data_IF_543912608645
#
_entry.id   IF_543912608645
#
_cell.length_a   1.000
_cell.length_b   1.000
_cell.length_c   1.000
_cell.angle_alpha   90.00
_cell.angle_beta   90.00
_cell.angle_gamma   90.00
#
_symmetry.space_group_name_H-M   'P 1'
#
loop_
_entity.id
_entity.type
_entity.pdbx_description
1 polymer ?
#
# COMPACT_ATOMS: atom_id res chain seq x y z
N UNK A 1 -14.89 17.90 -6.83
CA UNK A 1 -13.75 17.60 -7.25
C UNK A 1 -12.90 16.27 -6.75
N UNK A 2 -12.76 15.24 -7.52
CA UNK A 2 -11.96 14.10 -6.95
C UNK A 2 -10.90 14.17 -7.91
N UNK A 3 -9.78 15.22 -7.58
CA UNK A 3 -8.75 14.56 -8.75
C UNK A 3 -8.04 13.38 -8.68
N UNK A 4 -8.07 12.75 -9.96
CA UNK A 4 -7.41 11.49 -10.42
C UNK A 4 -6.04 11.34 -10.28
N UNK A 5 -5.96 11.22 -8.90
CA UNK A 5 -4.22 11.40 -8.36
C UNK A 5 -4.04 10.13 -8.77
N UNK A 6 -3.33 9.83 -9.75
CA UNK A 6 -2.19 8.76 -10.23
C UNK A 6 -1.33 8.35 -9.50
N UNK A 7 -1.02 9.04 -8.32
CA UNK A 7 -0.01 9.00 -7.32
C UNK A 7 -0.33 9.05 -6.21
N UNK A 8 0.05 9.10 -4.88
CA UNK A 8 -0.32 9.15 -3.71
C UNK A 8 0.91 8.96 -2.93
N UNK A 9 1.44 9.36 -1.74
CA UNK A 9 2.55 9.43 -0.59
C UNK A 9 1.78 8.66 0.30
N UNK A 10 2.18 7.67 0.99
CA UNK A 10 1.43 6.80 1.93
C UNK A 10 2.51 7.52 3.46
N UNK A 11 1.99 7.81 4.28
CA UNK A 11 2.68 7.93 5.69
C UNK A 11 1.83 7.34 7.03
N UNK A 12 3.13 6.88 7.96
CA UNK A 12 2.79 5.98 9.21
C UNK A 12 3.38 6.72 9.97
N UNK A 13 2.39 6.89 11.04
CA UNK A 13 2.88 7.09 12.37
C UNK A 13 3.37 5.88 13.17
N UNK A 14 4.77 5.81 13.49
CA UNK A 14 5.54 4.76 14.00
C UNK A 14 5.30 5.12 15.56
N UNK A 15 5.08 4.11 16.38
CA UNK A 15 4.94 4.13 17.77
C UNK A 15 6.60 4.71 18.88
N UNK A 16 7.79 4.62 17.94
CA UNK A 16 8.90 5.11 18.07
C UNK A 16 9.47 6.69 17.96
N UNK A 17 8.42 7.41 16.54
CA UNK A 17 8.73 8.47 15.53
C UNK A 17 7.78 9.27 15.68
N UNK A 18 7.78 10.26 16.63
CA UNK A 18 7.38 11.66 16.82
C UNK A 18 6.69 11.68 15.88
N UNK A 19 7.44 12.12 14.42
CA UNK A 19 6.97 12.16 12.90
C UNK A 19 6.29 11.83 11.79
N UNK A 20 5.69 11.87 11.36
CA UNK A 20 4.91 10.94 10.52
C UNK A 20 5.93 10.28 9.36
N UNK A 21 6.40 8.78 8.90
CA UNK A 21 7.59 8.12 8.55
C UNK A 21 6.89 8.15 6.77
N UNK A 22 7.55 8.50 5.86
CA UNK A 22 7.05 8.36 4.45
C UNK A 22 7.14 6.43 4.20
N UNK A 23 5.64 5.67 4.49
CA UNK A 23 5.91 4.07 4.22
C UNK A 23 6.28 3.82 2.65
N UNK A 24 5.66 4.62 1.78
CA UNK A 24 5.73 3.95 0.27
C UNK A 24 5.23 5.18 -0.42
N UNK A 25 5.26 4.60 -1.89
CA UNK A 25 4.35 5.31 -3.09
C UNK A 25 3.37 4.41 -3.72
N UNK A 26 2.01 4.98 -3.20
CA UNK A 26 0.94 4.55 -4.13
C UNK A 26 1.00 5.02 -6.01
N UNK A 27 0.62 4.03 -6.62
CA UNK A 27 0.66 4.37 -8.03
C UNK A 27 -0.62 3.82 -9.04
N UNK A 28 -1.54 4.69 -9.31
CA UNK A 28 -2.46 3.92 -10.29
C UNK A 28 -2.07 3.43 -11.89
N UNK A 29 -2.15 2.63 -12.27
CA UNK A 29 -1.10 2.07 -13.47
C UNK A 29 -1.82 0.91 -13.69
N UNK A 30 -2.90 0.98 -15.14
CA UNK A 30 -2.69 -0.26 -15.69
C UNK A 30 -4.51 -0.49 -14.77
N UNK A 31 -5.20 0.45 -14.63
CA UNK A 31 -6.63 0.19 -13.44
C UNK A 31 -6.26 -0.75 -12.29
N UNK A 32 -5.10 -0.89 -12.12
CA UNK A 32 -4.86 -1.22 -10.70
C UNK A 32 -3.63 -0.05 -9.81
N UNK A 33 -3.97 -0.35 -8.20
CA UNK A 33 -3.28 0.47 -7.41
C UNK A 33 -1.85 -0.36 -7.23
N UNK A 34 -1.19 0.17 -7.67
CA UNK A 34 0.22 -0.21 -7.65
C UNK A 34 1.46 0.13 -6.15
N UNK A 35 0.94 -0.52 -5.03
CA UNK A 35 2.23 0.01 -3.61
C UNK A 35 3.58 -0.10 -3.94
N UNK A 36 4.14 0.83 -3.50
CA UNK A 36 5.95 0.09 -3.08
C UNK A 36 6.19 0.82 -1.63
N UNK A 37 7.11 0.11 -1.01
CA UNK A 37 7.16 0.66 -0.15
C UNK A 37 8.95 1.52 -0.54
N UNK A 38 8.65 2.65 0.44
CA UNK A 38 10.15 3.28 0.34
C UNK A 38 11.17 2.53 0.44
N UNK A 39 12.70 2.77 0.25
CA UNK A 39 14.04 2.08 0.13
C UNK A 39 13.86 2.65 2.00
N UNK A 40 13.88 4.32 2.31
CA UNK A 40 14.33 4.49 3.45
C UNK A 40 13.17 3.57 4.73
N UNK A 41 12.12 3.67 4.46
CA UNK A 41 11.22 2.95 5.68
C UNK A 41 11.49 1.29 5.60
N UNK A 42 11.84 0.41 4.36
CA UNK A 42 12.64 -0.92 4.59
C UNK A 42 13.77 -1.17 5.54
N UNK A 43 14.42 0.12 5.49
CA UNK A 43 15.84 0.01 5.58
C UNK A 43 15.67 0.34 7.11
N UNK A 44 14.37 0.74 7.94
CA UNK A 44 14.17 1.74 9.36
C UNK A 44 13.69 0.20 9.86
N UNK A 45 14.12 -0.28 11.04
CA UNK A 45 14.44 -0.95 12.05
C UNK A 45 13.25 -0.66 13.11
N UNK A 46 12.47 0.35 12.90
CA UNK A 46 11.21 0.15 13.17
C UNK A 46 10.29 0.50 12.04
N UNK A 47 10.27 -0.36 10.96
CA UNK A 47 9.22 0.20 10.11
C UNK A 47 8.37 -1.18 10.41
N UNK A 48 6.52 -1.23 10.69
CA UNK A 48 5.98 -1.77 10.54
C UNK A 48 5.16 -2.21 9.39
N UNK A 49 4.59 -3.42 9.25
CA UNK A 49 4.03 -3.87 7.58
C UNK A 49 2.63 -3.27 8.20
N UNK A 50 2.35 -2.79 6.58
CA UNK A 50 0.78 -2.45 6.79
C UNK A 50 -0.04 -3.10 6.79
N UNK A 51 0.26 -4.76 6.11
CA UNK A 51 -0.77 -5.46 6.64
C UNK A 51 0.01 -6.93 6.38
N UNK A 52 0.27 -7.74 7.65
CA UNK A 52 1.13 -8.90 7.26
C UNK A 52 1.18 -9.75 6.35
N UNK A 53 -0.17 -9.87 6.10
CA UNK A 53 -0.61 -10.77 4.68
C UNK A 53 -0.50 -9.93 3.47
N UNK A 54 -1.17 -8.66 3.07
CA UNK A 54 -1.51 -8.47 1.81
C UNK A 54 -0.62 -7.57 1.62
N UNK A 55 0.99 -7.17 2.23
CA UNK A 55 1.52 -6.23 2.20
C UNK A 55 2.57 -6.00 2.90
N UNK A 56 3.75 -7.46 3.22
CA UNK A 56 4.60 -7.82 4.02
C UNK A 56 6.27 -6.62 4.01
N UNK A 57 6.86 -6.52 4.46
CA UNK A 57 8.36 -5.62 4.59
C UNK A 57 9.02 -6.16 3.70
N UNK A 58 8.47 -6.41 2.35
CA UNK A 58 9.57 -6.96 1.41
C UNK A 58 9.13 -5.57 -0.22
N UNK A 59 10.62 -5.87 -0.56
CA UNK A 59 10.63 -5.03 -2.00
C UNK A 59 9.88 -5.51 -3.13
N UNK A 60 8.61 -5.76 -3.14
CA UNK A 60 8.38 -6.73 -4.22
C UNK A 60 6.94 -5.63 -4.13
N UNK A 61 6.29 -5.75 -5.30
CA UNK A 61 5.55 -4.70 -6.14
C UNK A 61 4.37 -5.32 -6.13
N UNK A 62 3.44 -4.84 -4.83
CA UNK A 62 2.09 -5.81 -5.18
C UNK A 62 1.09 -4.93 -6.02
N UNK A 63 0.39 -5.63 -6.82
CA UNK A 63 -0.89 -4.51 -7.54
C UNK A 63 -2.00 -5.42 -6.63
N UNK A 64 -2.55 -4.31 -6.14
CA UNK A 64 -3.74 -4.56 -5.84
C UNK A 64 -4.74 -4.82 -6.76
N UNK A 65 -5.52 -5.70 -6.85
CA UNK A 65 -6.62 -6.34 -7.61
C UNK A 65 -8.21 -5.32 -7.08
N UNK A 66 -8.24 -4.34 -7.81
CA UNK A 66 -9.56 -3.46 -7.43
C UNK A 66 -10.74 -4.01 -7.84
N UNK A 67 -10.37 -5.62 -8.59
CA UNK A 67 -12.04 -5.99 -8.84
C UNK A 67 -13.00 -5.80 -8.08
N UNK A 68 -14.04 -4.90 -8.81
CA UNK A 68 -15.21 -5.20 -7.56
C UNK A 68 -15.80 -6.80 -7.39
N UNK A 69 -15.47 -7.49 -6.54
CA UNK A 69 -15.80 -8.70 -5.94
C UNK A 69 -17.26 -8.66 -6.48
N UNK A 70 -17.22 -9.50 -8.15
CA UNK A 70 -19.05 -9.93 -7.72
C UNK A 70 -19.18 -10.65 -7.58
N UNK A 71 -20.43 -10.70 -5.95
CA UNK A 71 -20.81 -11.46 -5.77
C UNK A 71 -20.93 -12.89 -5.69
N UNK A 72 -20.63 -13.40 -4.55
CA UNK A 72 -20.98 -14.73 -4.29
C UNK A 72 -21.95 -15.70 -4.76
N UNK A 73 -21.66 -15.54 -5.93
CA UNK A 73 -23.00 -17.03 -6.36
C UNK A 73 -22.56 -18.12 -5.95
N UNK A 74 -23.25 -18.35 -4.53
CA UNK A 74 -23.91 -19.79 -3.86
C UNK A 74 -24.70 -20.18 -4.67
N UNK A 75 -23.92 -20.92 -6.21
CA UNK A 75 -25.29 -21.78 -6.96
C UNK A 75 -25.25 -23.08 -6.65
N UNK A 76 -26.32 -23.59 -5.58
CA UNK A 76 -26.48 -24.72 -5.60
C UNK A 76 -25.83 -25.88 -5.41
#
# INVERSE_FOLDING_TARGET
MISNASQAFVWLWLPRCPEPVVAGKMSFIEDKYHFVYGRSYLENEHSISLSPIELPLVQFRFSIDTAPTPTAKAVV
#
